data_IF_188295282457
#
_entry.id   IF_188295282457
#
_cell.length_a   1.000
_cell.length_b   1.000
_cell.length_c   1.000
_cell.angle_alpha   90.00
_cell.angle_beta   90.00
_cell.angle_gamma   90.00
#
_symmetry.space_group_name_H-M   'P 1'
#
loop_
_entity.id
_entity.type
_entity.pdbx_description
1 polymer ?
#
# COMPACT_ATOMS: atom_id res chain seq x y z
N UNK A 1 -30.65 18.02 -9.51
CA UNK A 1 -29.56 18.46 -8.44
C UNK A 1 -28.49 16.83 -8.13
N UNK A 2 -27.98 16.46 -8.61
CA UNK A 2 -27.25 15.04 -8.53
C UNK A 2 -25.85 15.48 -7.64
N UNK A 3 -25.81 16.42 -7.11
CA UNK A 3 -24.65 16.58 -6.30
C UNK A 3 -24.46 16.81 -5.01
N UNK A 4 -25.81 16.85 -4.52
CA UNK A 4 -26.27 17.04 -2.96
C UNK A 4 -25.86 15.34 -2.12
N UNK A 5 -24.61 15.65 -1.47
CA UNK A 5 -24.51 14.54 -0.48
C UNK A 5 -25.30 14.37 0.42
N UNK A 6 -26.19 13.12 0.52
CA UNK A 6 -26.76 13.06 1.86
C UNK A 6 -26.17 12.92 3.32
N UNK A 7 -26.44 13.38 4.09
CA UNK A 7 -25.82 14.07 5.48
C UNK A 7 -26.53 12.48 6.20
N UNK A 8 -25.25 11.94 6.51
CA UNK A 8 -25.38 10.30 7.34
C UNK A 8 -26.11 10.14 8.45
N UNK A 9 -26.42 11.49 8.93
CA UNK A 9 -27.53 11.53 10.49
C UNK A 9 -28.93 11.51 9.92
N UNK A 10 -29.07 12.06 8.65
CA UNK A 10 -30.36 11.99 7.79
C UNK A 10 -30.49 10.90 7.56
N UNK A 11 -29.99 10.09 6.82
CA UNK A 11 -30.36 8.99 6.42
C UNK A 11 -30.39 8.10 7.50
N UNK A 12 -29.80 8.25 8.85
CA UNK A 12 -29.98 7.04 9.78
C UNK A 12 -31.25 7.42 10.61
N UNK A 13 -31.81 8.67 10.93
CA UNK A 13 -33.02 9.06 11.72
C UNK A 13 -34.27 8.61 10.35
N UNK A 14 -34.07 8.53 8.79
CA UNK A 14 -34.93 8.35 8.21
C UNK A 14 -34.83 6.87 7.40
N UNK A 15 -34.17 5.84 7.52
CA UNK A 15 -33.85 5.29 7.16
C UNK A 15 -33.83 4.93 5.83
N UNK A 16 -33.48 5.66 5.12
CA UNK A 16 -33.27 5.94 3.83
C UNK A 16 -32.26 5.80 3.03
N UNK A 17 -31.23 4.48 3.62
CA UNK A 17 -30.14 4.12 3.30
C UNK A 17 -30.11 3.44 2.00
N UNK A 18 -29.29 3.49 1.14
CA UNK A 18 -29.44 2.59 -0.17
C UNK A 18 -28.49 1.27 -0.24
N UNK A 19 -28.26 1.08 0.93
CA UNK A 19 -27.29 -0.32 1.08
C UNK A 19 -27.26 -1.08 2.91
N UNK A 20 -27.73 -1.27 3.24
CA UNK A 20 -27.64 -2.41 4.23
C UNK A 20 -26.31 -1.87 4.96
N UNK A 21 -25.32 -2.23 3.88
CA UNK A 21 -23.99 -2.28 4.05
C UNK A 21 -23.08 -0.58 4.50
N UNK A 22 -23.90 0.29 3.82
CA UNK A 22 -23.79 1.63 4.26
C UNK A 22 -24.78 2.04 5.51
N UNK A 23 -25.48 1.35 5.97
CA UNK A 23 -26.28 1.44 6.87
C UNK A 23 -24.91 1.11 8.23
N UNK A 24 -24.78 -0.25 8.03
CA UNK A 24 -23.85 -0.84 8.94
C UNK A 24 -22.80 -0.19 8.98
N UNK A 25 -22.24 0.11 8.14
CA UNK A 25 -20.53 1.04 7.92
C UNK A 25 -20.43 2.35 8.77
N UNK A 26 -21.47 3.11 8.40
CA UNK A 26 -21.87 4.54 8.43
C UNK A 26 -22.58 5.04 9.96
N UNK A 27 -23.64 4.16 10.46
CA UNK A 27 -24.07 4.22 11.71
C UNK A 27 -24.33 3.53 12.48
N UNK A 28 -23.48 2.41 12.49
CA UNK A 28 -23.81 1.59 13.47
C UNK A 28 -22.12 1.45 13.99
N UNK A 29 -21.08 1.96 13.12
CA UNK A 29 -19.26 1.57 13.58
C UNK A 29 -19.06 3.35 13.77
N UNK A 30 -19.23 3.66 14.96
CA UNK A 30 -18.40 4.98 14.93
C UNK A 30 -17.21 5.54 14.34
N UNK A 31 -15.95 4.34 14.50
CA UNK A 31 -14.99 4.27 13.86
C UNK A 31 -14.67 4.37 12.94
N UNK A 32 -15.42 4.36 12.35
CA UNK A 32 -15.51 4.34 10.63
C UNK A 32 -15.67 6.24 9.71
N UNK A 33 -16.67 6.95 11.00
CA UNK A 33 -16.79 8.44 11.22
C UNK A 33 -15.64 9.15 11.42
N UNK A 34 -14.93 8.62 12.49
CA UNK A 34 -14.37 9.33 13.41
C UNK A 34 -12.00 9.33 12.97
N UNK A 35 -12.30 7.74 11.71
CA UNK A 35 -10.97 7.16 11.96
C UNK A 35 -10.50 7.55 10.28
N UNK A 36 -11.72 7.01 9.42
CA UNK A 36 -11.49 6.66 8.12
C UNK A 36 -11.66 8.52 7.07
N UNK A 37 -10.94 8.37 6.11
CA UNK A 37 -11.43 9.10 5.36
C UNK A 37 -12.18 8.81 4.44
N UNK A 38 -13.42 9.43 3.56
CA UNK A 38 -14.35 9.04 2.89
C UNK A 38 -13.97 8.41 1.86
N UNK A 39 -12.65 8.63 1.23
CA UNK A 39 -12.38 8.43 -0.46
C UNK A 39 -11.28 7.03 0.20
N UNK A 40 -11.56 6.37 1.48
CA UNK A 40 -11.06 5.22 1.82
C UNK A 40 -11.58 3.89 1.61
N UNK A 41 -13.09 4.20 1.42
CA UNK A 41 -13.90 3.24 1.05
C UNK A 41 -14.74 3.50 -0.28
N UNK A 42 -14.80 4.70 -0.42
CA UNK A 42 -15.22 5.36 -2.05
C UNK A 42 -14.29 5.25 -3.14
N UNK A 43 -13.16 5.18 -3.12
CA UNK A 43 -11.86 4.85 -4.41
C UNK A 43 -11.84 3.68 -4.82
N UNK A 44 -12.34 3.39 -5.75
CA UNK A 44 -12.38 1.78 -6.55
C UNK A 44 -11.03 1.41 -6.76
N UNK A 45 -10.16 2.35 -7.39
CA UNK A 45 -8.91 1.75 -7.77
C UNK A 45 -7.55 2.96 -7.75
N UNK A 46 -6.44 2.78 -7.59
CA UNK A 46 -5.57 3.56 -7.81
C UNK A 46 -4.22 3.31 -8.47
N UNK A 47 -3.80 4.34 -9.70
CA UNK A 47 -2.17 3.27 -10.59
C UNK A 47 -1.53 3.36 -9.54
N UNK A 48 -0.52 2.20 -9.35
CA UNK A 48 0.50 1.44 -8.92
C UNK A 48 1.56 0.88 -9.62
N UNK A 49 2.54 2.33 -9.81
CA UNK A 49 3.88 2.20 -10.48
C UNK A 49 4.68 1.41 -9.68
N UNK A 50 5.07 0.17 -9.31
CA UNK A 50 6.08 -0.72 -8.24
C UNK A 50 7.73 -0.55 -8.92
N UNK A 51 8.35 -0.24 -7.84
CA UNK A 51 9.88 -0.30 -8.57
C UNK A 51 10.22 0.59 -9.54
N UNK A 52 10.68 1.67 -9.40
CA UNK A 52 11.19 2.92 -10.67
C UNK A 52 12.83 2.07 -10.89
N UNK A 53 13.61 1.69 -11.90
CA UNK A 53 14.95 1.26 -11.59
C UNK A 53 15.51 2.62 -12.48
N UNK A 54 16.09 3.41 -11.83
CA UNK A 54 16.62 4.38 -12.24
C UNK A 54 18.55 4.89 -12.39
N UNK A 55 19.30 4.33 -13.55
CA UNK A 55 20.62 4.25 -14.09
C UNK A 55 20.64 5.33 -14.50
N UNK A 56 21.97 6.19 -14.00
CA UNK A 56 22.66 7.05 -14.29
C UNK A 56 23.89 6.54 -14.75
N UNK A 57 23.98 7.05 -16.20
CA UNK A 57 25.20 6.84 -16.81
C UNK A 57 26.22 7.73 -17.17
N UNK A 58 27.70 8.17 -16.58
CA UNK A 58 28.21 9.42 -17.17
C UNK A 58 28.98 8.79 -17.91
N UNK A 59 29.53 7.80 -18.58
CA UNK A 59 30.36 7.47 -19.57
C UNK A 59 30.23 8.26 -21.02
N UNK A 60 31.70 8.35 -21.55
CA UNK A 60 31.24 8.82 -23.30
C UNK A 60 31.33 10.04 -22.99
N UNK A 61 31.24 11.03 -21.87
CA UNK A 61 29.96 12.48 -21.56
C UNK A 61 29.14 12.87 -21.75
N UNK A 62 28.06 11.56 -21.39
CA UNK A 62 26.66 11.57 -21.73
C UNK A 62 26.06 12.63 -20.50
N UNK A 63 25.14 12.97 -21.05
CA UNK A 63 24.14 13.80 -20.31
C UNK A 63 22.93 13.82 -20.14
N UNK A 64 22.18 14.55 -19.56
CA UNK A 64 20.61 14.45 -19.60
C UNK A 64 20.08 15.72 -19.12
N UNK A 65 18.69 16.14 -19.44
CA UNK A 65 18.06 17.21 -19.14
C UNK A 65 17.77 17.58 -17.89
N UNK A 66 18.33 18.63 -17.08
CA UNK A 66 18.50 19.16 -15.54
C UNK A 66 17.41 19.98 -15.59
N UNK A 67 16.06 19.24 -15.07
CA UNK A 67 14.96 19.12 -14.74
C UNK A 67 14.98 20.37 -13.41
N UNK A 68 16.08 20.39 -12.70
CA UNK A 68 15.99 21.45 -11.82
C UNK A 68 16.54 22.74 -11.42
N UNK A 69 17.74 22.92 -12.49
CA UNK A 69 18.22 24.05 -13.24
C UNK A 69 17.11 24.43 -13.80
N UNK A 70 16.62 23.84 -15.27
CA UNK A 70 15.51 24.23 -15.87
C UNK A 70 14.04 25.02 -15.24
N UNK A 71 13.70 23.76 -14.03
CA UNK A 71 12.75 24.27 -13.39
C UNK A 71 12.76 26.01 -12.48
N UNK A 72 14.24 26.20 -12.36
CA UNK A 72 14.29 27.38 -11.76
C UNK A 72 14.75 28.82 -12.37
N UNK A 73 15.23 28.39 -13.85
CA UNK A 73 14.75 29.88 -14.82
C UNK A 73 13.90 29.78 -14.89
N UNK A 74 13.66 31.21 -14.63
CA UNK A 74 12.17 31.96 -15.18
C UNK A 74 12.35 33.24 -16.00
N UNK A 75 11.53 33.16 -16.86
CA UNK A 75 11.20 34.18 -18.12
C UNK A 75 10.41 34.94 -17.85
N UNK A 76 10.44 35.81 -18.49
CA UNK A 76 9.45 37.23 -18.14
C UNK A 76 7.93 37.34 -18.67
N UNK A 77 8.06 36.15 -19.15
CA UNK A 77 6.33 35.41 -19.27
C UNK A 77 5.66 34.53 -18.37
N UNK A 78 6.61 34.03 -17.47
CA UNK A 78 6.59 32.96 -16.62
C UNK A 78 6.96 31.67 -17.03
N UNK A 79 7.36 31.37 -17.80
CA UNK A 79 7.42 30.49 -18.53
C UNK A 79 9.16 29.44 -17.93
N UNK A 80 9.28 28.53 -18.18
CA UNK A 80 10.55 27.66 -18.16
C UNK A 80 11.12 27.68 -18.85
N UNK A 81 12.36 26.74 -19.05
CA UNK A 81 13.41 26.75 -20.05
C UNK A 81 12.53 25.29 -20.59
N UNK A 82 11.82 24.49 -20.31
CA UNK A 82 11.16 23.67 -20.75
C UNK A 82 9.62 23.37 -21.13
N UNK A 83 9.63 24.89 -21.15
CA UNK A 83 7.82 25.17 -21.11
C UNK A 83 7.56 25.16 -22.91
N UNK A 84 8.79 25.45 -23.48
CA UNK A 84 8.77 25.94 -24.98
C UNK A 84 8.30 24.04 -25.46
N UNK A 85 7.30 23.72 -26.65
CA UNK A 85 8.28 22.45 -27.02
C UNK A 85 9.02 22.36 -27.48
N UNK A 86 9.71 20.95 -27.60
CA UNK A 86 10.81 20.41 -28.41
C UNK A 86 12.09 20.94 -27.68
N UNK A 87 12.14 22.25 -26.65
CA UNK A 87 13.43 22.43 -26.08
C UNK A 87 13.64 21.29 -24.94
N UNK A 88 14.92 20.98 -24.92
CA UNK A 88 15.40 20.18 -23.64
C UNK A 88 15.88 20.84 -22.61
N UNK A 89 15.64 21.83 -22.03
CA UNK A 89 16.44 22.54 -21.07
C UNK A 89 18.18 22.66 -21.40
N UNK A 90 18.49 23.41 -20.03
CA UNK A 90 20.11 22.99 -19.60
C UNK A 90 20.40 21.62 -19.28
N UNK A 91 21.42 21.06 -19.85
CA UNK A 91 22.19 19.82 -19.82
C UNK A 91 23.15 19.45 -18.72
N UNK A 92 23.24 18.26 -17.23
CA UNK A 92 23.43 18.06 -16.97
C UNK A 92 24.23 16.89 -17.10
N UNK A 93 25.56 16.69 -16.42
CA UNK A 93 26.14 15.32 -16.98
C UNK A 93 25.42 13.97 -16.30
N UNK A 94 26.09 13.06 -16.79
CA UNK A 94 25.19 11.57 -16.41
C UNK A 94 23.46 11.49 -17.60
N UNK A 95 23.75 10.40 -18.26
CA UNK A 95 22.42 10.12 -19.13
C UNK A 95 21.28 9.08 -17.94
N UNK A 96 20.40 10.22 -17.69
CA UNK A 96 19.35 9.28 -16.65
C UNK A 96 18.57 8.26 -17.56
N UNK A 97 18.37 7.15 -17.56
CA UNK A 97 17.16 6.66 -17.59
C UNK A 97 16.41 5.88 -16.49
N UNK A 98 15.01 5.39 -17.18
CA UNK A 98 14.35 4.87 -15.53
C UNK A 98 13.04 3.72 -16.47
N UNK A 99 13.42 2.41 -16.02
CA UNK A 99 12.47 1.34 -16.49
C UNK A 99 11.81 1.17 -15.17
N UNK A 100 10.42 0.16 -15.55
CA UNK A 100 9.38 0.38 -14.14
C UNK A 100 9.20 -1.55 -13.90
N UNK A 101 9.15 -2.17 -12.63
CA UNK A 101 9.03 -3.76 -12.26
C UNK A 101 7.75 -3.89 -12.94
N UNK A 102 6.71 -3.27 -12.61
CA UNK A 102 5.20 -3.30 -13.13
C UNK A 102 4.21 -2.30 -12.52
N UNK A 103 3.18 -2.35 -13.12
CA UNK A 103 1.46 -1.34 -13.41
C UNK A 103 0.89 -2.07 -13.08
N UNK A 104 -0.21 -1.51 -11.56
CA UNK A 104 -1.42 -2.28 -12.02
C UNK A 104 -2.74 -1.15 -11.41
N UNK A 105 -3.84 -1.29 -12.19
CA UNK A 105 -5.01 -0.55 -11.86
C UNK A 105 -5.96 -1.01 -10.71
N UNK A 106 -5.85 -0.94 -9.68
CA UNK A 106 -6.48 -2.34 -8.95
C UNK A 106 -6.38 -1.61 -7.54
N UNK A 107 -7.53 -2.24 -6.50
CA UNK A 107 -7.77 -1.71 -5.10
C UNK A 107 -6.46 -0.98 -4.56
N UNK A 108 -6.55 -0.04 -4.17
CA UNK A 108 -5.09 0.65 -2.84
C UNK A 108 -5.06 -0.24 -1.80
N UNK A 109 -3.86 -0.08 -1.50
CA UNK A 109 -3.26 -0.37 -0.39
C UNK A 109 -3.88 0.60 0.86
N UNK A 110 -3.92 0.72 1.99
CA UNK A 110 -4.09 1.22 2.84
C UNK A 110 -3.04 1.98 3.73
N UNK A 111 -3.41 2.91 4.87
CA UNK A 111 -2.56 3.20 5.97
C UNK A 111 -2.96 4.92 6.70
N UNK A 112 -2.05 5.59 6.82
CA UNK A 112 -2.62 6.84 7.59
C UNK A 112 -1.72 7.70 6.82
N UNK A 113 -2.96 9.01 6.73
CA UNK A 113 -2.34 10.18 5.66
C UNK A 113 -2.04 11.15 7.27
N UNK A 114 -0.91 12.14 6.73
CA UNK A 114 -0.90 13.47 7.30
C UNK A 114 -1.73 14.15 8.12
N UNK A 115 -3.07 13.65 8.02
CA UNK A 115 -4.16 13.91 8.77
C UNK A 115 -5.06 13.09 9.73
N UNK A 116 -3.79 11.70 10.00
CA UNK A 116 -4.14 10.70 10.76
C UNK A 116 -5.43 10.17 11.00
N UNK A 117 -5.75 10.14 9.87
CA UNK A 117 -7.08 9.32 8.78
C UNK A 117 -6.20 8.15 8.03
N UNK A 118 -7.43 7.02 7.94
CA UNK A 118 -7.48 5.88 7.21
C UNK A 118 -7.64 6.37 5.51
N UNK A 119 -6.28 6.19 4.86
CA UNK A 119 -6.39 6.96 3.52
C UNK A 119 -5.53 5.54 2.84
N UNK A 120 -6.17 5.62 1.21
CA UNK A 120 -5.97 4.83 0.29
C UNK A 120 -4.27 5.03 0.13
N UNK A 121 -3.32 4.32 0.07
CA UNK A 121 -2.08 4.35 -0.40
C UNK A 121 -2.11 4.00 -1.87
N UNK A 122 -0.95 4.61 -3.17
CA UNK A 122 -0.47 4.70 -3.66
C UNK A 122 1.03 4.52 -3.78
N UNK A 123 2.05 3.63 -4.82
CA UNK A 123 3.20 3.70 -5.10
C UNK A 123 3.91 5.44 -5.21
N UNK A 124 4.55 5.70 -4.35
CA UNK A 124 5.00 6.86 -4.95
C UNK A 124 6.47 6.58 -5.89
N UNK A 125 7.42 7.09 -4.92
CA UNK A 125 8.70 6.97 -5.87
C UNK A 125 9.53 5.64 -5.39
N UNK A 126 9.42 4.44 -6.24
CA UNK A 126 10.32 3.21 -5.11
C UNK A 126 11.33 2.82 -5.98
N UNK A 127 11.93 4.22 -5.65
CA UNK A 127 13.61 3.81 -6.39
C UNK A 127 14.98 3.32 -6.07
N UNK A 128 14.95 2.15 -7.08
CA UNK A 128 16.39 1.36 -7.42
C UNK A 128 17.57 1.74 -8.07
N UNK A 129 18.61 2.30 -7.78
CA UNK A 129 19.17 2.67 -8.67
C UNK A 129 20.82 2.13 -9.16
N UNK A 130 21.38 2.74 -10.12
CA UNK A 130 22.50 2.22 -10.49
C UNK A 130 23.31 3.71 -11.10
N UNK A 131 24.60 3.57 -10.97
CA UNK A 131 25.45 4.55 -11.10
C UNK A 131 26.91 4.17 -12.08
N UNK A 132 27.05 4.49 -13.17
CA UNK A 132 27.72 4.23 -14.05
C UNK A 132 29.11 5.56 -14.18
N UNK A 133 30.17 5.38 -13.90
CA UNK A 133 30.90 6.35 -13.89
C UNK A 133 31.35 6.82 -14.94
N UNK A 134 31.98 8.25 -15.21
CA UNK A 134 33.20 8.42 -16.20
C UNK A 134 33.68 7.73 -17.27
N UNK A 135 34.35 6.59 -16.26
CA UNK A 135 35.19 5.81 -17.10
C UNK A 135 34.52 4.04 -17.57
N UNK A 136 33.02 3.71 -17.64
CA UNK A 136 32.48 2.92 -17.91
C UNK A 136 32.10 2.05 -17.08
N UNK A 137 32.79 2.35 -15.12
CA UNK A 137 32.69 1.24 -14.36
C UNK A 137 31.46 1.45 -13.16
N UNK A 138 30.47 0.53 -13.07
CA UNK A 138 29.34 0.31 -12.35
C UNK A 138 29.78 0.34 -10.89
N UNK A 139 29.47 1.73 -10.02
CA UNK A 139 30.19 2.32 -8.78
C UNK A 139 28.55 1.89 -7.90
N UNK A 140 27.60 2.25 -8.54
CA UNK A 140 26.32 1.42 -7.35
C UNK A 140 25.36 0.67 -8.46
N UNK A 141 25.26 -0.45 -7.79
CA UNK A 141 24.27 -1.50 -8.57
C UNK A 141 23.32 -1.31 -7.76
N UNK A 142 22.45 -1.69 -7.68
CA UNK A 142 21.11 -1.75 -7.42
C UNK A 142 20.67 -1.09 -5.74
N UNK A 143 20.99 -0.12 -5.72
CA UNK A 143 21.18 0.60 -4.78
C UNK A 143 19.47 1.05 -4.05
N UNK A 144 19.76 1.10 -2.37
CA UNK A 144 18.31 1.64 -2.36
C UNK A 144 18.38 2.48 -1.07
N UNK A 145 18.04 3.80 -1.26
CA UNK A 145 18.16 4.41 0.10
C UNK A 145 17.55 4.11 1.03
N UNK A 146 18.00 4.16 2.31
CA UNK A 146 17.52 3.83 3.51
C UNK A 146 16.50 5.14 4.10
N UNK A 147 15.18 5.37 4.77
CA UNK A 147 15.01 6.22 5.44
C UNK A 147 15.61 7.03 6.56
N UNK A 148 15.34 8.11 7.21
CA UNK A 148 16.42 8.18 8.60
C UNK A 148 16.12 7.83 9.50
N UNK A 149 16.39 8.29 11.10
CA UNK A 149 16.49 7.82 12.15
C UNK A 149 14.59 8.06 12.56
N UNK A 150 14.27 9.52 12.14
CA UNK A 150 12.99 9.82 12.11
C UNK A 150 11.74 9.21 12.00
N UNK A 151 12.03 8.85 10.89
CA UNK A 151 11.26 7.93 10.17
C UNK A 151 11.07 5.93 10.73
N UNK A 152 12.02 5.81 11.12
CA UNK A 152 12.17 4.57 12.38
C UNK A 152 11.50 4.92 13.25
N UNK A 153 11.59 6.26 14.11
CA UNK A 153 11.09 6.28 15.11
C UNK A 153 9.20 6.56 15.08
N UNK A 154 8.69 7.32 13.79
CA UNK A 154 7.51 7.51 13.32
C UNK A 154 6.32 6.28 13.10
N UNK A 155 7.43 5.52 12.16
CA UNK A 155 6.45 3.92 11.71
C UNK A 155 6.85 3.14 12.97
N UNK A 156 7.67 3.14 14.44
CA UNK A 156 7.03 2.91 15.46
C UNK A 156 8.30 1.08 15.21
N UNK A 157 9.21 1.28 14.24
CA UNK A 157 9.82 0.12 14.18
C UNK A 157 11.04 0.30 14.81
N UNK A 158 11.42 -1.27 15.64
CA UNK A 158 12.43 -1.27 16.62
C UNK A 158 13.35 -1.85 15.92
N UNK A 159 13.39 -2.74 15.00
CA UNK A 159 14.49 -3.77 14.25
C UNK A 159 14.69 -3.20 13.15
N UNK A 160 14.45 -2.92 11.75
CA UNK A 160 14.29 -2.34 10.38
C UNK A 160 14.38 -0.98 10.61
N UNK A 161 14.70 0.21 9.69
CA UNK A 161 14.29 1.46 9.71
C UNK A 161 14.20 1.09 8.37
N UNK A 162 12.98 1.78 7.60
CA UNK A 162 12.18 1.62 6.24
C UNK A 162 13.15 2.07 5.05
N UNK A 163 13.17 1.15 4.34
CA UNK A 163 14.06 1.85 3.14
C UNK A 163 13.21 3.28 2.38
N UNK A 164 13.90 4.01 1.58
CA UNK A 164 13.51 5.06 0.78
C UNK A 164 12.89 5.58 -0.04
N UNK A 165 11.93 3.96 -0.33
CA UNK A 165 10.97 4.12 -1.76
C UNK A 165 9.58 4.33 -0.37
N UNK A 166 8.67 5.08 -1.65
CA UNK A 166 7.43 5.46 -0.92
C UNK A 166 6.29 5.10 -1.56
N UNK A 167 5.55 4.75 0.13
CA UNK A 167 3.80 4.69 -0.54
C UNK A 167 3.35 6.19 -0.30
N UNK A 168 2.61 6.98 -0.99
CA UNK A 168 1.76 8.08 -0.88
C UNK A 168 0.59 8.14 -0.39
N UNK A 169 -0.08 8.48 0.45
CA UNK A 169 -1.36 8.75 0.81
C UNK A 169 -2.00 9.74 -0.87
N UNK A 170 -3.20 9.36 -0.63
CA UNK A 170 -3.91 9.99 -2.00
C UNK A 170 -5.12 9.87 -1.74
N UNK A 171 -5.78 10.73 -2.51
CA UNK A 171 -7.26 10.80 -2.54
C UNK A 171 -7.53 10.95 -4.71
N UNK A 172 -7.27 9.43 -5.05
CA UNK A 172 -7.81 9.51 -6.69
C UNK A 172 -9.16 10.19 -6.83
N UNK A 173 -8.88 10.42 -8.41
CA UNK A 173 -10.15 10.41 -8.95
C UNK A 173 -10.91 9.31 -9.79
N UNK A 174 -11.22 8.50 -8.61
CA UNK A 174 -11.61 7.03 -8.98
C UNK A 174 -12.92 7.29 -8.08
N UNK A 175 -13.17 8.13 -7.32
CA UNK A 175 -13.98 8.18 -6.15
C UNK A 175 -15.81 7.68 -7.02
N UNK A 176 -16.14 6.57 -6.56
CA UNK A 176 -17.69 6.10 -6.29
C UNK A 176 -18.67 5.96 -5.68
N UNK A 177 -19.63 6.07 -6.43
CA UNK A 177 -21.15 5.80 -5.21
C UNK A 177 -21.19 4.42 -4.47
N UNK A 178 -20.76 3.82 -5.13
CA UNK A 178 -20.76 2.08 -4.62
C UNK A 178 -19.55 1.93 -4.02
N UNK A 179 -19.15 2.01 -2.33
CA UNK A 179 -17.61 1.81 -1.60
C UNK A 179 -17.38 0.30 -2.36
N UNK A 180 -16.11 0.39 -1.37
CA UNK A 180 -15.54 -0.95 -1.46
C UNK A 180 -15.90 -2.01 -0.51
N UNK A 181 -16.12 -3.19 -0.95
CA UNK A 181 -16.96 -4.15 -0.01
C UNK A 181 -16.62 -4.27 1.49
N UNK A 182 -16.66 -4.66 2.63
CA UNK A 182 -15.97 -4.96 3.28
C UNK A 182 -14.61 -5.72 3.52
N UNK A 183 -14.65 -6.97 2.83
CA UNK A 183 -13.87 -7.84 2.78
C UNK A 183 -12.58 -7.40 2.05
N UNK A 184 -12.66 -6.23 1.06
CA UNK A 184 -11.84 -5.83 0.51
C UNK A 184 -10.65 -4.68 1.35
N UNK A 185 -10.99 -4.49 2.67
CA UNK A 185 -10.36 -4.00 3.79
C UNK A 185 -9.72 -4.39 4.40
N UNK A 186 -10.47 -5.72 4.79
CA UNK A 186 -10.93 -6.33 6.37
C UNK A 186 -10.88 -7.72 6.57
N UNK A 187 -9.98 -8.04 4.90
CA UNK A 187 -9.58 -9.74 4.56
C UNK A 187 -9.38 -9.51 3.38
N UNK A 188 -7.95 -7.92 2.84
CA UNK A 188 -7.22 -8.51 1.97
C UNK A 188 -5.83 -8.27 2.41
N UNK A 189 -4.61 -8.78 2.52
CA UNK A 189 -3.66 -9.02 2.62
C UNK A 189 -3.04 -7.60 2.58
N UNK A 190 -3.29 -7.20 1.10
CA UNK A 190 -2.88 -6.60 0.62
C UNK A 190 -3.50 -5.05 0.77
N UNK A 191 -4.71 -4.54 1.39
CA UNK A 191 -4.97 -3.84 1.90
C UNK A 191 -4.80 -3.31 3.27
N UNK A 192 -4.45 -4.39 3.82
CA UNK A 192 -3.92 -4.25 5.73
C UNK A 192 -1.92 -3.60 5.51
N UNK A 193 -2.02 -4.01 4.16
CA UNK A 193 -0.07 -3.14 4.14
C UNK A 193 1.23 -4.96 3.76
N UNK A 194 0.33 -6.22 3.86
CA UNK A 194 1.35 -7.25 3.71
C UNK A 194 1.42 -7.51 2.65
N UNK A 195 1.33 -7.15 1.56
CA UNK A 195 1.59 -7.05 0.10
C UNK A 195 0.26 -7.56 -0.71
N UNK A 196 0.41 -7.73 -2.03
CA UNK A 196 -0.45 -8.56 -2.79
C UNK A 196 -0.07 -10.16 -3.00
N UNK A 197 -1.20 -10.78 -2.66
CA UNK A 197 -1.50 -12.40 -1.89
C UNK A 197 -0.53 -11.96 -0.91
N UNK A 198 -0.64 -11.38 0.33
CA UNK A 198 0.46 -11.57 1.24
C UNK A 198 2.09 -11.23 0.94
N UNK A 199 2.44 -10.90 0.04
CA UNK A 199 3.67 -10.93 -0.01
C UNK A 199 4.76 -11.75 -0.39
N UNK A 200 4.08 -12.75 -0.86
CA UNK A 200 4.57 -13.94 -1.56
C UNK A 200 4.79 -13.92 -2.23
N UNK A 201 5.10 -12.83 -3.54
CA UNK A 201 5.77 -12.68 -5.02
C UNK A 201 7.03 -12.24 -4.80
N UNK A 202 7.88 -11.73 -5.82
CA UNK A 202 8.87 -11.23 -6.41
C UNK A 202 10.38 -11.57 -4.53
N UNK A 203 10.05 -12.51 -3.63
CA UNK A 203 10.76 -12.31 -2.71
C UNK A 203 12.31 -12.84 -2.99
N UNK A 204 12.50 -13.34 -4.22
CA UNK A 204 14.23 -13.64 -4.31
C UNK A 204 15.20 -12.15 -5.24
N UNK A 205 14.38 -10.99 -4.38
CA UNK A 205 15.53 -10.25 -5.22
C UNK A 205 16.75 -9.38 -4.28
N UNK A 206 16.85 -10.62 -3.12
CA UNK A 206 18.32 -10.48 -2.45
C UNK A 206 18.84 -11.74 -3.23
N UNK A 207 18.58 -12.45 -4.17
CA UNK A 207 19.04 -13.18 -4.46
C UNK A 207 19.84 -13.02 -6.50
N UNK A 208 21.05 -13.34 -6.62
CA UNK A 208 21.50 -13.19 -7.81
C UNK A 208 20.40 -14.12 -8.86
N UNK A 209 19.77 -13.94 -9.95
CA UNK A 209 19.42 -15.25 -10.83
C UNK A 209 19.92 -14.98 -11.80
N UNK A 210 20.11 -16.18 -12.26
CA UNK A 210 20.96 -16.93 -13.32
C UNK A 210 20.18 -18.16 -14.33
N UNK A 211 20.04 -17.29 -14.86
CA UNK A 211 19.01 -18.44 -16.18
C UNK A 211 20.22 -19.51 -16.88
N UNK A 212 20.56 -20.09 -15.96
CA UNK A 212 21.04 -21.70 -17.13
C UNK A 212 20.89 -22.74 -16.38
N UNK A 213 21.63 -24.16 -17.18
CA UNK A 213 21.39 -25.10 -16.84
C UNK A 213 21.71 -25.40 -14.99
N UNK A 214 20.26 -25.57 -14.21
CA UNK A 214 20.10 -26.07 -12.85
C UNK A 214 19.95 -27.49 -12.18
N UNK A 215 21.28 -27.82 -11.16
CA UNK A 215 20.68 -29.10 -10.78
C UNK A 215 19.42 -29.14 -9.97
N UNK A 216 18.65 -30.02 -10.66
CA UNK A 216 16.93 -29.87 -9.99
C UNK A 216 16.82 -30.18 -8.86
N UNK A 217 17.52 -30.93 -7.86
CA UNK A 217 17.65 -31.61 -6.57
C UNK A 217 17.86 -30.13 -5.95
N UNK A 218 19.10 -29.31 -5.81
CA UNK A 218 19.84 -28.25 -5.30
C UNK A 218 19.85 -27.21 -5.63
N UNK A 219 19.06 -26.62 -6.97
CA UNK A 219 19.31 -25.73 -7.39
C UNK A 219 19.99 -24.72 -7.72
N UNK A 220 21.17 -25.56 -7.78
CA UNK A 220 22.33 -24.70 -7.88
C UNK A 220 22.83 -24.75 -9.17
N UNK A 221 23.23 -24.05 -9.92
CA UNK A 221 24.01 -23.59 -11.21
C UNK A 221 25.09 -24.56 -11.53
N UNK A 222 24.77 -25.22 -12.80
CA UNK A 222 25.87 -26.15 -12.80
C UNK A 222 26.95 -26.16 -13.68
N UNK A 223 27.29 -25.17 -15.06
CA UNK A 223 28.04 -24.29 -15.37
C UNK A 223 29.26 -23.60 -14.59
N UNK A 224 30.57 -23.70 -14.44
CA UNK A 224 30.93 -23.26 -14.19
C UNK A 224 31.81 -21.64 -14.54
N UNK A 225 30.98 -21.57 -15.32
CA UNK A 225 31.23 -20.05 -16.07
C UNK A 225 29.43 -19.81 -16.83
N UNK A 226 28.55 -18.56 -15.79
CA UNK A 226 27.75 -17.99 -16.38
C UNK A 226 27.81 -16.82 -16.14
N UNK A 227 26.87 -15.87 -16.45
CA UNK A 227 26.80 -15.03 -16.52
C UNK A 227 25.67 -14.57 -15.81
N UNK A 228 25.16 -13.30 -15.08
CA UNK A 228 23.90 -12.83 -13.68
C UNK A 228 23.35 -11.97 -14.76
N UNK A 229 21.97 -12.55 -14.93
CA UNK A 229 20.97 -12.31 -15.86
C UNK A 229 20.27 -10.89 -15.07
N UNK A 230 19.87 -11.16 -13.70
CA UNK A 230 19.37 -10.59 -13.16
C UNK A 230 19.83 -10.06 -11.91
N UNK A 231 20.76 -9.08 -11.71
CA UNK A 231 21.30 -9.13 -10.41
C UNK A 231 20.93 -8.67 -9.16
N UNK A 232 21.06 -8.68 -7.80
CA UNK A 232 20.50 -8.76 -6.62
C UNK A 232 19.95 -7.39 -6.38
N UNK A 233 19.38 -6.66 -5.47
CA UNK A 233 18.92 -5.39 -5.05
C UNK A 233 19.06 -6.33 -3.11
N UNK A 234 20.40 -6.30 -2.72
CA UNK A 234 20.64 -6.34 -1.18
C UNK A 234 19.37 -5.90 0.12
N UNK A 235 18.91 -5.09 -0.08
CA UNK A 235 18.13 -4.36 0.59
C UNK A 235 16.63 -4.63 0.57
N UNK A 236 16.82 -5.45 -0.96
CA UNK A 236 14.46 -5.16 -0.72
C UNK A 236 14.60 -6.50 -0.59
N UNK A 237 14.25 -6.61 0.84
CA UNK A 237 13.93 -8.54 0.94
C UNK A 237 12.46 -8.67 0.98
N UNK A 238 11.72 -7.61 0.30
CA UNK A 238 10.16 -8.16 0.40
C UNK A 238 9.55 -7.76 -1.03
N UNK A 239 8.28 -8.02 -1.25
CA UNK A 239 7.86 -7.82 -2.23
C UNK A 239 7.35 -6.51 -2.30
N UNK A 240 7.35 -5.21 -3.91
CA UNK A 240 7.26 -4.13 -3.76
C UNK A 240 6.01 -3.22 -3.30
N UNK A 241 4.88 -4.07 -3.23
CA UNK A 241 3.65 -3.73 -2.28
C UNK A 241 3.29 -4.00 -1.05
N UNK A 242 4.42 -5.13 0.06
CA UNK A 242 4.48 -5.08 1.18
C UNK A 242 4.72 -3.56 1.71
N UNK A 243 4.19 -3.16 2.50
CA UNK A 243 4.53 -1.87 3.57
C UNK A 243 4.45 -2.04 4.90
N UNK A 244 4.25 -3.66 5.31
CA UNK A 244 4.55 -4.14 6.55
C UNK A 244 4.64 -5.60 6.47
N UNK A 245 6.14 -6.14 7.64
CA UNK A 245 6.52 -7.08 7.23
C UNK A 245 7.12 -8.01 9.00
N UNK A 246 6.64 -8.90 9.23
CA UNK A 246 7.20 -8.92 10.77
C UNK A 246 6.44 -8.17 11.35
N UNK A 247 5.49 -7.16 11.29
CA UNK A 247 5.07 -6.18 12.49
C UNK A 247 5.82 -4.76 12.05
N UNK A 248 6.47 -4.87 11.46
CA UNK A 248 7.53 -3.42 10.92
C UNK A 248 7.36 -3.18 9.45
N UNK A 249 7.28 -1.64 9.46
CA UNK A 249 7.14 -0.87 8.26
C UNK A 249 8.34 -1.15 7.39
N UNK A 250 7.96 -1.51 6.14
CA UNK A 250 9.37 -1.82 5.30
C UNK A 250 10.02 -0.56 4.33
N UNK A 251 8.81 -0.02 4.06
CA UNK A 251 9.17 1.36 3.17
C UNK A 251 8.39 2.39 4.08
N UNK A 252 8.71 3.82 3.37
CA UNK A 252 8.46 4.94 3.68
C UNK A 252 6.76 5.06 3.22
N UNK A 253 6.35 6.02 4.46
CA UNK A 253 4.61 5.97 3.64
C UNK A 253 4.62 7.74 4.18
N UNK A 254 4.34 8.19 2.81
CA UNK A 254 3.99 9.58 2.97
C UNK A 254 4.57 10.86 4.34
N UNK A 255 6.06 10.19 4.27
CA UNK A 255 7.29 10.98 4.96
C UNK A 255 6.96 12.55 5.44
N UNK A 256 6.36 13.36 4.10
CA UNK A 256 6.03 14.64 4.48
C UNK A 256 5.57 15.13 5.52
N UNK A 257 4.43 14.11 6.10
CA UNK A 257 4.01 14.23 7.20
C UNK A 257 4.22 13.67 8.65
N UNK A 258 4.23 14.50 9.94
CA UNK A 258 4.59 13.53 10.85
C UNK A 258 3.56 12.41 11.25
N UNK A 259 2.19 12.46 10.81
CA UNK A 259 1.50 11.29 11.25
C UNK A 259 1.03 10.11 10.44
N UNK A 260 1.69 10.14 9.15
CA UNK A 260 1.72 9.25 8.16
C UNK A 260 2.60 7.92 8.48
N UNK A 261 1.71 6.94 7.92
CA UNK A 261 2.92 5.77 8.28
C UNK A 261 1.82 4.72 7.78
N UNK A 262 2.38 3.72 7.89
CA UNK A 262 1.47 2.29 7.28
C UNK A 262 0.52 1.70 8.30
N UNK A 263 -0.58 1.01 8.35
CA UNK A 263 -1.61 0.89 9.47
C UNK A 263 -1.00 0.37 10.41
N UNK A 264 -1.22 1.11 12.12
CA UNK A 264 -0.75 0.54 12.74
C UNK A 264 -1.33 -1.03 13.27
N UNK A 265 -0.31 -1.74 14.03
CA UNK A 265 -1.03 -3.28 14.63
C UNK A 265 -2.36 -2.48 15.28
N UNK A 266 -2.40 -2.19 15.96
CA UNK A 266 -4.05 -2.27 16.77
C UNK A 266 -5.43 -1.65 15.86
N UNK A 267 -4.90 -0.93 14.74
CA UNK A 267 -5.89 -0.97 13.88
C UNK A 267 -5.78 -2.25 12.66
N UNK A 268 -4.81 -2.39 12.36
CA UNK A 268 -5.11 -3.94 11.25
C UNK A 268 -5.61 -4.83 12.25
N UNK A 269 -5.32 -5.36 13.49
CA UNK A 269 -5.93 -6.72 14.15
C UNK A 269 -7.75 -6.07 14.86
N UNK A 270 -7.65 -4.90 14.61
CA UNK A 270 -9.34 -4.48 14.59
C UNK A 270 -9.87 -4.74 13.28
N UNK A 271 -8.86 -4.37 11.95
CA UNK A 271 -9.78 -4.33 10.67
C UNK A 271 -9.95 -6.37 10.65
N UNK A 272 -8.84 -7.05 10.60
CA UNK A 272 -8.60 -8.15 10.63
C UNK A 272 -9.69 -9.45 11.14
N UNK A 273 -10.46 -9.15 12.16
CA UNK A 273 -11.45 -9.68 12.84
C UNK A 273 -12.48 -9.98 11.88
N UNK A 274 -12.72 -9.64 10.92
CA UNK A 274 -13.93 -9.84 10.03
C UNK A 274 -14.57 -11.30 9.29
N UNK A 275 -13.48 -12.00 9.43
CA UNK A 275 -14.04 -13.27 8.17
C UNK A 275 -14.89 -14.24 8.89
N UNK A 276 -15.21 -14.16 10.43
CA UNK A 276 -15.95 -14.85 11.11
C UNK A 276 -17.31 -13.73 11.47
N UNK A 277 -16.88 -12.57 11.31
CA UNK A 277 -17.79 -11.65 11.84
C UNK A 277 -19.12 -10.99 10.98
N UNK A 278 -18.36 -10.92 9.62
CA UNK A 278 -19.89 -10.59 8.13
C UNK A 278 -21.16 -11.14 8.85
N UNK A 279 -20.92 -12.54 8.67
CA UNK A 279 -22.23 -13.66 8.84
C UNK A 279 -22.80 -12.77 9.85
N UNK A 280 -22.34 -12.77 11.38
CA UNK A 280 -23.10 -12.20 12.50
C UNK A 280 -23.39 -10.81 12.67
N UNK A 281 -22.93 -9.98 11.66
CA UNK A 281 -22.91 -8.53 11.63
C UNK A 281 -24.16 -7.79 10.18
N UNK A 282 -23.98 -8.88 9.56
CA UNK A 282 -25.54 -8.63 8.67
C UNK A 282 -26.75 -9.30 8.89
N UNK A 283 -26.80 -10.27 9.83
CA UNK A 283 -27.95 -11.03 10.60
C UNK A 283 -28.46 -10.13 11.76
N UNK A 284 -27.60 -8.70 12.09
CA UNK A 284 -28.18 -8.01 13.09
C UNK A 284 -28.93 -7.35 12.70
N UNK A 285 -29.10 -7.22 11.19
CA UNK A 285 -30.62 -6.10 10.47
C UNK A 285 -31.52 -7.17 10.79
N UNK A 286 -31.19 -8.22 10.54
CA UNK A 286 -32.65 -9.53 10.81
C UNK A 286 -33.29 -9.53 12.36
N UNK A 287 -34.48 -8.42 12.60
CA UNK A 287 -34.69 -8.78 14.25
C UNK A 287 -35.57 -9.75 14.88
N UNK A 288 -35.72 -10.88 13.84
CA UNK A 288 -35.99 -11.81 14.30
C UNK A 288 -35.31 -12.66 14.46
N UNK A 289 -33.92 -12.80 14.13
CA UNK A 289 -32.67 -13.41 14.44
C UNK A 289 -32.40 -13.06 15.67
N UNK A 290 -31.70 -11.79 15.30
CA UNK A 290 -30.83 -10.49 16.69
C UNK A 290 -31.57 -11.01 17.82
N UNK A 291 -32.94 -10.58 17.88
CA UNK A 291 -33.86 -10.64 19.25
C UNK A 291 -33.18 -11.88 19.77
N UNK A 292 -32.82 -12.74 19.09
CA UNK A 292 -32.61 -14.32 19.94
C UNK A 292 -31.89 -14.82 20.00
N UNK A 293 -30.51 -13.66 19.79
CA UNK A 293 -29.05 -14.20 19.74
C UNK A 293 -28.18 -12.59 20.14
N UNK A 294 -29.00 -11.60 20.40
CA UNK A 294 -28.20 -10.42 20.93
C UNK A 294 -28.77 -10.51 22.66
N UNK A 295 -27.16 -9.98 23.27
CA UNK A 295 -27.90 -10.06 24.82
C UNK A 295 -27.09 -8.51 25.18
N UNK A 296 -28.09 -7.46 26.29
CA UNK A 296 -28.15 -6.40 26.32
C UNK A 296 -26.56 -5.76 26.81
N UNK A 297 -26.22 -4.73 26.46
CA UNK A 297 -24.61 -4.36 26.52
C UNK A 297 -23.71 -4.33 25.98
N UNK A 298 -22.24 -4.09 25.60
CA UNK A 298 -21.37 -4.27 25.00
C UNK A 298 -20.89 -5.07 25.13
N UNK A 299 -20.09 -6.37 24.67
CA UNK A 299 -19.31 -7.18 24.50
C UNK A 299 -17.87 -7.16 24.55
N UNK A 300 -17.22 -7.09 25.76
CA UNK A 300 -15.99 -7.34 25.72
C UNK A 300 -15.01 -8.20 25.16
N UNK A 301 -13.69 -8.19 24.81
CA UNK A 301 -12.56 -8.80 24.49
C UNK A 301 -13.20 -10.74 24.67
N UNK A 302 -13.26 -10.81 26.06
CA UNK A 302 -13.29 -12.04 26.34
C UNK A 302 -14.49 -12.88 25.78
N UNK A 303 -15.99 -11.88 26.59
CA UNK A 303 -17.32 -12.22 26.21
C UNK A 303 -17.85 -12.77 24.93
N UNK A 304 -16.88 -11.90 23.62
CA UNK A 304 -17.11 -11.90 22.32
C UNK A 304 -16.50 -13.39 21.73
N UNK A 305 -15.29 -13.69 22.64
CA UNK A 305 -14.76 -15.12 22.07
C UNK A 305 -15.66 -16.05 22.33
N UNK A 306 -16.17 -15.84 23.51
CA UNK A 306 -17.37 -17.23 24.34
C UNK A 306 -18.87 -16.90 23.55
N UNK A 307 -18.96 -15.99 22.94
CA UNK A 307 -19.64 -16.13 22.21
C UNK A 307 -19.67 -17.00 20.66
N UNK A 308 -18.88 -16.49 20.51
CA UNK A 308 -18.42 -16.72 19.18
C UNK A 308 -17.96 -18.61 19.37
N UNK A 309 -17.42 -19.47 20.27
CA UNK A 309 -17.16 -20.48 20.53
C UNK A 309 -18.15 -20.88 21.22
N UNK A 310 -19.34 -20.84 22.02
CA UNK A 310 -20.93 -21.13 21.44
C UNK A 310 -21.62 -21.56 20.70
N UNK A 311 -21.50 -20.39 19.93
CA UNK A 311 -22.09 -20.68 18.30
C UNK A 311 -21.47 -21.76 17.56
N UNK A 312 -20.02 -21.82 17.39
CA UNK A 312 -19.24 -22.70 16.74
C UNK A 312 -19.61 -24.32 17.32
N UNK A 313 -20.02 -24.23 18.43
CA UNK A 313 -20.33 -25.51 19.13
C UNK A 313 -21.96 -25.87 18.88
N UNK A 314 -22.96 -24.87 19.00
CA UNK A 314 -23.71 -25.50 18.54
C UNK A 314 -24.07 -25.84 16.90
N UNK A 315 -23.01 -25.15 15.89
CA UNK A 315 -23.48 -25.38 14.53
C UNK A 315 -23.12 -27.04 14.84
N UNK A 316 -21.88 -27.36 15.68
CA UNK A 316 -21.06 -29.12 15.74
C UNK A 316 -22.27 -29.65 15.83
N UNK A 317 -22.68 -29.34 17.10
CA UNK A 317 -23.92 -30.10 17.78
C UNK A 317 -25.01 -30.86 16.01
N UNK A 318 -25.64 -29.42 15.42
CA UNK A 318 -26.54 -30.06 14.60
C UNK A 318 -25.80 -30.82 13.61
N UNK A 319 -25.13 -30.79 13.25
CA UNK A 319 -24.25 -32.15 12.02
C UNK A 319 -23.78 -33.25 12.67
N UNK A 320 -24.24 -33.41 14.46
CA UNK A 320 -24.00 -34.59 15.03
C UNK A 320 -25.13 -35.43 14.53
N UNK A 321 -26.79 -35.16 14.16
CA UNK A 321 -27.76 -35.34 13.53
C UNK A 321 -28.14 -35.64 12.28
#
# INVERSE_FOLDING_TARGET
NDFKVPLLKTLAKTGKWKSPDAMVAMDRVAKHNDKLECYACHASWVPQCYGCHVKVDYSKNKQDSDWVAGGNLRFPNGQTAESPLGTHGPKSPGKVSETRSYLRWEEPVLGINGEGRVTPLMPGCQVIWTVIDRKGKTIALNQIATGNTDEKIASGNKKRTPLGIDMAPVQPHSAQRKARACESCHDNPKALGYGIAGGVFQTRYVEDIVEDLIDQKTGKVIPKRYSIQIPKVEALDFDLSTIIKDGEQTQTVGTHWPLSRALPKEIRDGMERTGLCLGCHREMTNDQLWSKVSTPGTLNRQDHIELMNKLLKAYANRKKK
#
